data_IF_912002225431
#
_entry.id   IF_912002225431
#
_cell.length_a   1.000
_cell.length_b   1.000
_cell.length_c   1.000
_cell.angle_alpha   90.00
_cell.angle_beta   90.00
_cell.angle_gamma   90.00
#
_symmetry.space_group_name_H-M   'P 1'
#
loop_
_entity.id
_entity.type
_entity.pdbx_description
1 polymer ?
#
# COMPACT_ATOMS: atom_id res chain seq x y z
N UNK A 1 27.01 53.60 -1.88
CA UNK A 1 27.07 52.44 -1.57
C UNK A 1 26.37 51.30 -1.61
N UNK A 2 26.52 50.17 -2.03
CA UNK A 2 25.27 48.98 -2.73
C UNK A 2 24.84 48.26 -1.45
N UNK A 3 24.35 48.38 -0.70
CA UNK A 3 23.50 47.56 0.24
C UNK A 3 23.02 46.05 -0.23
N UNK A 4 23.99 45.21 0.15
CA UNK A 4 23.82 43.88 -0.76
C UNK A 4 22.13 43.20 0.31
N UNK A 5 21.65 42.52 -1.18
CA UNK A 5 20.77 42.16 -1.48
C UNK A 5 20.84 40.73 -0.49
N UNK A 6 20.03 40.06 0.25
CA UNK A 6 20.05 39.00 0.61
C UNK A 6 18.74 38.95 1.91
N UNK A 7 18.42 37.87 0.98
CA UNK A 7 17.27 36.74 1.68
C UNK A 7 16.72 35.75 1.13
N UNK A 8 17.68 35.39 -0.21
CA UNK A 8 17.01 34.00 -1.07
C UNK A 8 17.63 32.86 -0.41
N UNK A 9 17.36 32.64 0.79
CA UNK A 9 17.17 30.48 1.25
C UNK A 9 16.19 30.86 2.35
N UNK A 10 15.39 30.08 2.09
CA UNK A 10 14.08 29.25 2.78
C UNK A 10 12.99 29.04 2.26
N UNK A 11 13.05 27.95 1.16
CA UNK A 11 12.65 27.51 0.62
C UNK A 11 13.11 25.20 -0.20
N UNK A 12 14.08 24.77 1.22
CA UNK A 12 14.16 23.43 1.14
C UNK A 12 12.76 22.79 1.57
N UNK A 13 12.12 22.53 0.35
CA UNK A 13 10.82 21.71 1.24
C UNK A 13 11.30 20.63 1.02
N UNK A 14 11.40 20.21 2.44
CA UNK A 14 11.32 18.79 3.09
C UNK A 14 10.51 18.07 1.76
N UNK A 15 10.64 17.26 1.05
CA UNK A 15 10.54 16.21 0.97
C UNK A 15 10.74 15.07 1.76
N UNK A 16 9.83 14.84 2.42
CA UNK A 16 9.59 13.98 3.44
C UNK A 16 9.24 12.35 2.54
N UNK A 17 9.91 11.61 1.89
CA UNK A 17 9.73 10.35 1.27
C UNK A 17 8.58 9.60 2.20
N UNK A 18 7.45 9.83 2.49
CA UNK A 18 6.96 8.76 2.89
C UNK A 18 6.60 7.29 2.46
N UNK A 19 7.51 6.10 2.86
CA UNK A 19 7.35 5.01 2.15
C UNK A 19 6.83 4.18 3.24
N UNK A 20 5.57 3.53 3.36
CA UNK A 20 4.98 2.96 4.12
C UNK A 20 4.67 1.46 4.20
N UNK A 21 5.66 0.75 4.54
CA UNK A 21 6.01 -0.89 4.40
C UNK A 21 5.33 -1.99 5.52
N UNK A 22 4.24 -2.22 4.90
CA UNK A 22 3.06 -3.08 5.47
C UNK A 22 3.62 -4.91 5.22
N UNK A 23 4.20 -5.24 6.44
CA UNK A 23 4.40 -6.65 6.83
C UNK A 23 3.27 -7.49 7.13
N UNK A 24 3.53 -9.11 6.54
CA UNK A 24 2.14 -9.51 6.86
C UNK A 24 2.17 -10.35 8.60
N UNK A 25 1.01 -10.29 9.18
CA UNK A 25 0.61 -10.80 10.49
C UNK A 25 1.51 -12.25 10.43
N UNK A 26 1.47 -13.28 9.51
CA UNK A 26 1.75 -14.46 9.18
C UNK A 26 2.91 -14.47 8.71
N UNK A 27 4.18 -14.90 9.32
CA UNK A 27 5.51 -14.78 8.76
C UNK A 27 5.13 -15.88 7.73
N UNK A 28 4.74 -17.47 7.38
CA UNK A 28 4.74 -17.54 6.38
C UNK A 28 3.74 -17.65 5.03
N UNK A 29 2.94 -16.59 5.35
CA UNK A 29 2.02 -16.27 4.35
C UNK A 29 2.76 -15.93 2.76
N UNK A 30 1.99 -16.26 1.40
CA UNK A 30 2.37 -16.18 0.50
C UNK A 30 2.62 -14.84 -0.26
N UNK A 31 1.68 -13.51 0.68
CA UNK A 31 1.52 -12.28 0.44
C UNK A 31 2.50 -11.85 1.76
N UNK A 32 3.68 -11.44 1.57
CA UNK A 32 4.90 -11.27 3.08
C UNK A 32 4.50 -9.81 2.85
N UNK A 33 4.59 -9.00 2.12
CA UNK A 33 4.28 -7.67 2.19
C UNK A 33 3.38 -6.86 0.77
N UNK A 34 3.04 -5.74 1.25
CA UNK A 34 2.84 -4.56 0.62
C UNK A 34 3.28 -3.18 0.90
N UNK A 35 3.77 -2.28 -0.12
CA UNK A 35 4.59 -1.17 0.11
C UNK A 35 3.87 -0.02 -0.21
N UNK A 36 3.08 1.02 0.42
CA UNK A 36 2.25 2.39 0.33
C UNK A 36 3.72 2.98 -0.45
N UNK A 37 4.03 3.76 -1.48
CA UNK A 37 4.81 4.90 -1.84
C UNK A 37 4.49 6.09 -2.17
N UNK A 38 4.17 7.29 -1.43
CA UNK A 38 3.40 8.08 -1.12
C UNK A 38 4.07 9.55 -2.22
N UNK A 39 5.50 9.53 -2.28
CA UNK A 39 6.35 10.47 -2.78
C UNK A 39 6.04 10.01 -4.31
N UNK A 40 5.99 8.91 -5.31
CA UNK A 40 6.00 8.62 -6.35
C UNK A 40 4.47 8.02 -6.79
N UNK A 41 2.64 8.38 -6.13
CA UNK A 41 1.81 8.03 -5.95
C UNK A 41 2.24 6.21 -6.03
N UNK A 42 3.05 5.17 -5.84
CA UNK A 42 2.72 3.77 -6.23
C UNK A 42 2.52 2.99 -4.92
N UNK A 43 2.32 1.94 -5.54
CA UNK A 43 1.20 0.85 -4.31
C UNK A 43 2.04 -0.48 -4.37
N UNK A 44 3.40 -1.02 -4.35
CA UNK A 44 4.00 -2.21 -4.62
C UNK A 44 3.22 -3.40 -3.77
N UNK A 45 2.80 -4.74 -4.65
CA UNK A 45 2.07 -6.10 -4.13
C UNK A 45 3.71 -7.03 -4.09
N UNK A 46 3.79 -8.02 -3.16
CA UNK A 46 4.46 -8.46 -3.20
C UNK A 46 3.83 -10.29 -2.80
N UNK A 47 4.60 -11.44 -3.99
CA UNK A 47 3.78 -12.86 -3.32
C UNK A 47 5.27 -13.38 -2.86
N UNK A 48 5.40 -14.57 -2.71
CA UNK A 48 6.13 -15.53 -2.14
C UNK A 48 6.39 -16.51 -3.64
N UNK A 49 7.74 -16.51 -4.28
CA UNK A 49 8.02 -17.85 -5.21
C UNK A 49 9.20 -18.41 -5.17
N UNK A 50 8.52 -19.69 -5.12
CA UNK A 50 9.72 -20.44 -4.14
C UNK A 50 9.97 -19.68 -2.88
N UNK A 51 9.34 -19.41 -2.32
CA UNK A 51 9.56 -19.03 -0.94
C UNK A 51 10.26 -18.19 -0.97
N UNK A 52 10.66 -17.11 -1.84
CA UNK A 52 11.55 -15.49 -1.62
C UNK A 52 10.31 -14.43 -2.29
N UNK A 53 10.19 -13.77 -1.49
CA UNK A 53 9.49 -12.50 -2.08
C UNK A 53 10.10 -11.69 -3.23
N UNK A 54 8.95 -11.79 -4.12
CA UNK A 54 9.20 -11.35 -5.74
C UNK A 54 7.81 -10.22 -5.39
N UNK A 55 8.36 -9.27 -6.10
CA UNK A 55 7.30 -8.04 -6.83
C UNK A 55 6.39 -8.35 -7.88
N UNK A 56 5.03 -8.80 -7.25
CA UNK A 56 3.84 -9.22 -7.90
C UNK A 56 3.53 -8.10 -9.30
N UNK A 57 2.99 -7.12 -8.43
CA UNK A 57 2.11 -6.17 -9.31
C UNK A 57 2.73 -4.55 -8.53
N UNK A 58 2.91 -3.84 -9.50
CA UNK A 58 2.97 -2.49 -9.12
C UNK A 58 2.00 -1.50 -9.79
N UNK A 59 1.14 -0.83 -8.84
CA UNK A 59 0.54 0.21 -9.36
C UNK A 59 0.39 1.08 -9.11
N UNK A 60 0.05 2.15 -10.13
CA UNK A 60 0.64 3.85 -10.19
C UNK A 60 -0.53 4.96 -9.54
N UNK A 61 -0.82 4.16 -8.27
CA UNK A 61 -2.16 4.67 -7.52
C UNK A 61 -1.75 4.43 -5.91
N UNK A 62 -2.39 5.10 -5.08
CA UNK A 62 -2.16 5.54 -3.27
C UNK A 62 -3.50 4.58 -2.71
N UNK A 63 -3.69 3.92 -1.78
CA UNK A 63 -5.12 4.26 -1.41
C UNK A 63 -5.42 5.33 -1.08
N UNK A 64 -6.47 5.92 -1.27
CA UNK A 64 -7.00 6.86 -0.71
C UNK A 64 -8.11 7.17 0.54
N UNK A 65 -7.77 8.47 1.19
CA UNK A 65 -8.57 8.85 2.85
C UNK A 65 -9.92 8.06 2.17
N UNK A 66 -11.13 7.63 2.73
CA UNK A 66 -12.49 7.11 2.43
C UNK A 66 -13.10 7.41 3.97
N UNK A 67 -12.97 7.40 5.18
CA UNK A 67 -13.45 8.04 6.07
C UNK A 67 -12.23 8.18 7.28
N UNK A 68 -12.70 9.12 7.97
CA UNK A 68 -11.62 9.51 9.25
C UNK A 68 -12.44 9.93 10.48
N UNK A 69 -13.34 8.93 10.81
CA UNK A 69 -13.95 9.21 12.18
C UNK A 69 -13.58 8.50 13.08
N UNK A 70 -13.66 8.55 14.14
CA UNK A 70 -12.92 7.85 15.60
C UNK A 70 -11.56 7.81 15.88
N UNK A 71 -11.13 9.24 15.06
CA UNK A 71 -9.61 9.73 15.63
C UNK A 71 -8.83 8.34 14.90
N UNK A 72 -9.41 7.91 13.43
CA UNK A 72 -8.96 6.97 13.09
C UNK A 72 -8.75 7.72 11.48
N UNK A 73 -7.22 7.05 10.76
CA UNK A 73 -7.55 7.44 9.23
C UNK A 73 -7.77 6.56 8.07
N UNK A 74 -8.77 5.90 7.93
CA UNK A 74 -8.82 5.03 6.73
C UNK A 74 -9.04 5.09 5.23
N UNK A 75 -7.87 4.52 4.71
CA UNK A 75 -7.79 4.61 3.53
C UNK A 75 -7.73 3.19 2.24
N UNK A 76 -8.58 3.56 1.29
CA UNK A 76 -8.75 2.09 0.68
C UNK A 76 -8.75 2.36 -0.75
N UNK A 77 -8.20 1.76 -1.51
CA UNK A 77 -8.08 1.59 -3.25
C UNK A 77 -8.41 0.18 -3.76
N UNK A 78 -9.75 0.37 -4.35
CA UNK A 78 -9.39 -1.62 -5.81
C UNK A 78 -8.85 -1.15 -6.65
N UNK A 79 -8.19 -2.03 -7.25
CA UNK A 79 -8.15 -2.28 -8.58
C UNK A 79 -8.09 -3.74 -8.94
N UNK A 80 -8.31 -3.70 -10.28
CA UNK A 80 -8.01 -4.67 -11.23
C UNK A 80 -7.40 -5.03 -12.23
N UNK A 81 -6.81 -6.04 -11.99
CA UNK A 81 -5.93 -6.66 -12.75
C UNK A 81 -6.60 -7.80 -13.48
N UNK A 82 -6.41 -8.07 -14.99
CA UNK A 82 -7.12 -9.21 -15.91
C UNK A 82 -5.60 -9.77 -16.96
N UNK A 83 -5.52 -11.07 -16.34
CA UNK A 83 -4.48 -11.62 -16.97
C UNK A 83 -5.25 -13.39 -18.08
N UNK A 84 -4.90 -13.77 -19.06
CA UNK A 84 -5.38 -15.04 -19.69
C UNK A 84 -6.25 -15.77 -18.53
N UNK A 85 -5.50 -15.99 -17.75
CA UNK A 85 -5.59 -16.83 -16.30
C UNK A 85 -7.30 -16.62 -15.66
N UNK A 86 -7.13 -15.23 -14.86
CA UNK A 86 -7.78 -15.09 -13.88
C UNK A 86 -8.09 -13.27 -14.25
N UNK A 87 -9.29 -12.78 -13.50
CA UNK A 87 -9.56 -11.50 -13.22
C UNK A 87 -9.75 -11.64 -11.95
N UNK A 88 -8.54 -10.52 -10.84
CA UNK A 88 -8.31 -10.55 -9.82
C UNK A 88 -8.78 -8.77 -9.50
N UNK A 89 -9.36 -9.07 -8.42
CA UNK A 89 -9.64 -7.75 -7.79
C UNK A 89 -9.07 -7.44 -6.63
N UNK A 90 -8.24 -6.72 -5.93
CA UNK A 90 -7.63 -6.12 -4.97
C UNK A 90 -7.87 -4.75 -4.45
N UNK A 91 -8.68 -5.46 -3.41
CA UNK A 91 -8.94 -4.30 -2.39
C UNK A 91 -8.15 -3.89 -0.99
N UNK A 92 -7.64 -2.87 -1.02
CA UNK A 92 -5.95 -2.53 -0.12
C UNK A 92 -6.36 -1.39 0.47
N UNK A 93 -6.46 -1.76 2.02
CA UNK A 93 -6.64 -0.87 3.07
C UNK A 93 -5.55 -0.56 4.00
N UNK A 94 -5.69 0.53 4.82
CA UNK A 94 -4.83 0.65 5.76
C UNK A 94 -5.91 1.68 6.80
N UNK A 95 -5.59 1.43 8.17
CA UNK A 95 -6.22 2.68 9.19
C UNK A 95 -4.67 3.24 9.77
N UNK A 96 -4.55 4.68 10.24
CA UNK A 96 -3.84 4.96 11.30
C UNK A 96 -3.99 5.57 12.45
N UNK A 97 -3.98 4.99 13.15
CA UNK A 97 -5.15 5.71 14.45
C UNK A 97 -4.37 6.81 15.22
N UNK A 98 -4.92 7.75 15.20
CA UNK A 98 -4.55 9.43 15.54
C UNK A 98 -3.46 9.15 16.96
N UNK A 99 -3.70 8.82 18.27
CA UNK A 99 -3.90 8.13 19.10
C UNK A 99 -2.09 7.65 19.73
N UNK A 100 -2.18 6.40 18.95
CA UNK A 100 -0.59 5.54 19.26
C UNK A 100 -0.25 5.41 17.90
N UNK A 101 -0.43 5.97 16.89
CA UNK A 101 -0.30 5.85 15.41
C UNK A 101 0.50 4.87 15.39
N UNK A 102 -0.33 3.83 15.12
CA UNK A 102 -0.77 2.37 15.13
C UNK A 102 -1.36 2.79 13.66
N UNK A 103 -0.46 1.42 12.80
CA UNK A 103 -1.31 1.10 11.60
C UNK A 103 -1.60 -0.44 11.31
N UNK A 104 -2.94 -0.30 10.77
CA UNK A 104 -3.37 -1.78 10.39
C UNK A 104 -3.56 -1.76 9.18
N UNK A 105 -3.29 -2.98 8.29
CA UNK A 105 -4.10 -3.01 7.22
C UNK A 105 -4.21 -4.64 6.62
N UNK A 106 -4.83 -4.55 5.62
CA UNK A 106 -5.03 -5.81 4.77
C UNK A 106 -4.88 -5.56 3.50
N UNK A 107 -4.83 -6.67 2.66
CA UNK A 107 -4.88 -7.06 1.33
C UNK A 107 -6.14 -7.69 1.03
N UNK A 108 -7.70 -7.95 0.54
CA UNK A 108 -8.58 -8.89 0.01
C UNK A 108 -8.30 -8.92 -1.35
N UNK A 109 -7.91 -10.20 -1.91
CA UNK A 109 -7.97 -10.69 -3.41
C UNK A 109 -9.09 -11.34 -3.86
N UNK A 110 -9.71 -11.10 -4.56
CA UNK A 110 -10.97 -11.77 -5.23
C UNK A 110 -10.48 -12.31 -6.83
N UNK A 111 -10.08 -13.11 -6.54
CA UNK A 111 -9.58 -14.62 -8.06
C UNK A 111 -10.54 -14.63 -8.81
N UNK A 112 -11.14 -14.36 -9.91
CA UNK A 112 -12.49 -14.94 -10.53
C UNK A 112 -11.73 -15.63 -11.84
N UNK A 113 -11.44 -16.92 -11.89
CA UNK A 113 -10.45 -17.79 -12.76
C UNK A 113 -11.96 -18.01 -14.33
N UNK A 114 -11.35 -17.72 -15.16
CA UNK A 114 -11.54 -18.30 -16.73
C UNK A 114 -11.70 -19.00 -17.36
N UNK A 115 -11.56 -20.18 -16.21
CA UNK A 115 -12.21 -21.34 -16.31
C UNK A 115 -13.20 -22.10 -15.42
N UNK A 116 -13.59 -23.47 -15.11
CA UNK A 116 -14.42 -24.08 -14.35
C UNK A 116 -14.13 -24.15 -12.97
N UNK A 117 -12.82 -23.52 -12.73
CA UNK A 117 -12.34 -23.12 -11.29
C UNK A 117 -13.53 -22.23 -10.52
N UNK A 118 -13.72 -22.45 -9.35
CA UNK A 118 -14.85 -21.35 -8.30
C UNK A 118 -13.95 -20.20 -8.53
N UNK A 119 -14.41 -18.95 -7.74
CA UNK A 119 -13.92 -17.41 -7.08
C UNK A 119 -13.08 -18.09 -5.86
N UNK A 120 -11.76 -17.21 -6.04
CA UNK A 120 -11.23 -17.64 -4.81
C UNK A 120 -11.32 -16.04 -4.12
N UNK A 121 -11.62 -16.00 -2.72
CA UNK A 121 -11.20 -14.91 -1.77
C UNK A 121 -9.61 -15.38 -0.78
N UNK A 122 -8.77 -14.40 -0.87
CA UNK A 122 -8.07 -14.49 0.09
C UNK A 122 -8.13 -13.30 1.05
N UNK A 123 -7.95 -13.38 1.90
CA UNK A 123 -7.71 -12.52 3.26
C UNK A 123 -6.27 -12.28 3.83
N UNK A 124 -5.41 -11.78 3.72
CA UNK A 124 -4.34 -11.10 4.70
C UNK A 124 -4.24 -9.92 5.68
N UNK A 125 -3.39 -10.31 6.26
CA UNK A 125 -4.02 -8.95 7.57
C UNK A 125 -2.09 -8.19 7.82
N UNK A 126 -2.13 -7.38 8.00
CA UNK A 126 -0.67 -6.75 8.14
C UNK A 126 -0.48 -6.00 8.82
N UNK A 127 1.34 -5.32 9.22
CA UNK A 127 0.98 -4.18 10.25
C UNK A 127 1.98 -3.71 9.13
N UNK A 128 2.46 -2.03 10.01
CA UNK A 128 3.16 -1.03 9.36
C UNK A 128 4.70 -1.73 10.10
N UNK A 129 5.69 -1.83 9.08
CA UNK A 129 6.87 -2.36 9.72
C UNK A 129 7.25 -0.60 10.59
N UNK A 130 7.87 -0.80 11.28
CA UNK A 130 8.56 0.34 11.88
C UNK A 130 10.53 0.30 11.93
#
# INVERSE_FOLDING_TARGET
MKKVTLFLFLFIGFYTNAQLVFENNKTNSNTPKFIVNTSNSTTQFYTKVGGIPKLYYTWNKVPQLFDDADRTNRYKMTVVENDKIAKRTFEIYYSLYRETQGYIGYIKQTIDFHDSRPTKIIEDNFKLKN
#
